data_IF_415923818093
#
_entry.id   IF_415923818093
#
_cell.length_a   1.000
_cell.length_b   1.000
_cell.length_c   1.000
_cell.angle_alpha   90.00
_cell.angle_beta   90.00
_cell.angle_gamma   90.00
#
_symmetry.space_group_name_H-M   'P 1'
#
loop_
_entity.id
_entity.type
_entity.pdbx_description
1 polymer ?
#
# COMPACT_ATOMS: atom_id res chain seq x y z
N UNK A 1 38.83 -11.42 57.28
CA UNK A 1 38.03 -10.77 56.85
C UNK A 1 37.93 -10.17 55.38
N UNK A 2 38.90 -9.27 55.28
CA UNK A 2 38.94 -8.85 53.46
C UNK A 2 38.78 -9.79 52.28
N UNK A 3 38.57 -11.14 52.64
CA UNK A 3 38.36 -11.40 50.93
C UNK A 3 36.73 -11.55 50.79
N UNK A 4 36.01 -11.82 51.80
CA UNK A 4 34.58 -12.11 51.86
C UNK A 4 34.39 -10.74 51.44
N UNK A 5 34.10 -9.62 51.94
CA UNK A 5 34.11 -8.16 51.59
C UNK A 5 34.59 -7.92 49.77
N UNK A 6 35.22 -8.12 49.76
CA UNK A 6 35.66 -8.19 48.40
C UNK A 6 34.93 -8.86 47.41
N UNK A 7 34.59 -10.15 47.14
CA UNK A 7 33.64 -10.87 46.82
C UNK A 7 32.30 -10.48 46.32
N UNK A 8 31.32 -10.18 47.81
CA UNK A 8 30.16 -9.57 48.08
C UNK A 8 30.12 -8.42 47.18
N UNK A 9 31.33 -7.49 47.12
CA UNK A 9 30.97 -6.35 46.69
C UNK A 9 31.64 -6.50 45.26
N UNK A 10 32.24 -7.14 44.55
CA UNK A 10 32.33 -7.76 43.14
C UNK A 10 30.69 -7.84 42.63
N UNK A 11 30.32 -9.20 43.43
CA UNK A 11 28.60 -9.24 43.41
C UNK A 11 27.88 -8.91 43.18
N UNK A 12 27.77 -7.18 44.27
CA UNK A 12 26.62 -6.68 43.90
C UNK A 12 26.99 -5.55 42.81
N UNK A 13 28.76 -5.08 42.17
CA UNK A 13 28.54 -4.35 40.96
C UNK A 13 28.30 -4.85 39.71
N UNK A 14 28.56 -6.62 39.64
CA UNK A 14 28.25 -7.20 38.56
C UNK A 14 26.31 -7.09 38.64
N UNK A 15 25.85 -7.34 39.74
CA UNK A 15 24.13 -7.42 39.90
C UNK A 15 23.77 -5.76 39.73
N UNK A 16 24.41 -5.27 39.72
CA UNK A 16 24.16 -3.88 39.63
C UNK A 16 24.22 -3.19 38.20
N UNK A 17 25.39 -3.46 37.66
CA UNK A 17 25.51 -3.59 36.23
C UNK A 17 24.54 -4.20 34.96
N UNK A 18 24.28 -5.59 35.89
CA UNK A 18 23.36 -6.38 34.91
C UNK A 18 21.88 -5.90 35.23
N UNK A 19 21.70 -5.14 36.24
CA UNK A 19 20.14 -4.63 36.62
C UNK A 19 20.28 -3.35 35.29
N UNK A 20 21.26 -2.76 35.44
CA UNK A 20 20.97 -1.04 34.85
C UNK A 20 21.19 -1.67 33.12
N UNK A 21 21.81 -2.89 32.99
CA UNK A 21 21.48 -3.40 31.51
C UNK A 21 20.26 -3.84 31.43
N UNK A 22 19.66 -4.63 32.04
CA UNK A 22 18.16 -5.55 31.88
C UNK A 22 17.25 -3.80 31.38
N UNK A 23 17.23 -2.93 32.33
CA UNK A 23 16.68 -1.83 32.16
C UNK A 23 16.77 -0.81 31.02
N UNK A 24 17.98 -0.51 30.52
CA UNK A 24 18.72 0.29 29.39
C UNK A 24 18.17 -0.60 28.28
N UNK A 25 17.90 -2.12 28.53
CA UNK A 25 17.59 -2.82 27.32
C UNK A 25 15.94 -3.02 26.78
N UNK A 26 15.02 -3.10 28.06
CA UNK A 26 13.84 -2.66 28.29
C UNK A 26 13.26 -1.72 27.62
N UNK A 27 13.93 -0.53 27.85
CA UNK A 27 13.95 1.09 27.52
C UNK A 27 13.52 1.21 26.24
N UNK A 28 14.78 0.68 25.20
CA UNK A 28 15.02 0.44 24.00
C UNK A 28 13.78 -0.65 23.25
N UNK A 29 13.56 -1.82 23.73
CA UNK A 29 12.19 -2.69 23.26
C UNK A 29 11.43 -1.57 23.55
N UNK A 30 10.78 -0.78 24.56
CA UNK A 30 9.64 0.01 24.38
C UNK A 30 9.80 0.72 23.35
N UNK A 31 11.07 1.80 23.16
CA UNK A 31 10.84 2.80 21.86
C UNK A 31 10.95 2.16 20.52
N UNK A 32 11.32 0.86 20.28
CA UNK A 32 11.23 0.38 19.09
C UNK A 32 9.80 -0.47 18.86
N UNK A 33 9.06 -0.78 19.59
CA UNK A 33 7.67 -1.43 19.81
C UNK A 33 7.09 -0.17 19.53
N UNK A 34 6.56 0.90 19.72
CA UNK A 34 6.00 2.28 19.79
C UNK A 34 6.18 2.74 18.32
N UNK A 35 7.69 2.58 17.81
CA UNK A 35 8.04 3.35 16.86
C UNK A 35 7.35 2.39 15.78
N UNK A 36 7.59 0.84 15.20
CA UNK A 36 7.29 0.38 14.44
C UNK A 36 5.54 0.32 14.41
N UNK A 37 4.73 0.51 15.31
CA UNK A 37 3.32 0.48 15.05
C UNK A 37 2.54 1.78 14.24
N UNK A 38 3.17 3.25 14.86
CA UNK A 38 3.37 4.06 13.89
C UNK A 38 3.92 4.44 12.49
N UNK A 39 5.01 3.65 11.86
CA UNK A 39 5.26 3.58 11.13
C UNK A 39 4.71 2.27 10.04
N UNK A 40 4.16 1.48 10.39
CA UNK A 40 3.20 0.41 9.91
C UNK A 40 2.16 1.66 9.61
N UNK A 41 0.85 2.08 10.61
CA UNK A 41 -0.02 2.92 10.49
C UNK A 41 0.33 4.43 9.18
N UNK A 42 1.23 4.74 8.95
CA UNK A 42 1.77 6.02 8.45
C UNK A 42 1.85 5.57 6.77
N UNK A 43 2.74 4.49 6.95
CA UNK A 43 2.13 3.60 5.62
C UNK A 43 1.58 3.67 5.02
N UNK A 44 0.39 2.89 5.64
CA UNK A 44 -1.30 2.78 5.58
C UNK A 44 -1.53 3.62 4.97
N UNK A 45 -1.58 4.70 5.87
CA UNK A 45 -2.38 5.74 5.11
C UNK A 45 -1.36 6.36 4.11
N UNK A 46 -0.13 6.60 3.97
CA UNK A 46 0.39 7.16 2.47
C UNK A 46 -0.06 6.69 1.43
N UNK A 47 0.08 4.72 1.73
CA UNK A 47 -0.97 3.99 0.56
C UNK A 47 -2.24 4.38 -0.24
N UNK A 48 -3.08 4.18 1.46
CA UNK A 48 -4.79 4.67 0.60
C UNK A 48 -4.61 6.09 0.42
N UNK A 49 -4.00 6.81 0.03
CA UNK A 49 -3.39 8.26 -0.55
C UNK A 49 -3.26 8.12 -2.01
N UNK A 50 -2.21 7.13 -1.82
CA UNK A 50 -1.68 6.64 -3.27
C UNK A 50 -2.77 6.37 -4.34
N UNK A 51 -3.66 5.43 -3.59
CA UNK A 51 -4.80 5.45 -4.14
C UNK A 51 -6.10 6.23 -4.83
N UNK A 52 -6.65 6.97 -4.01
CA UNK A 52 -7.08 8.23 -3.89
C UNK A 52 -6.55 9.26 -4.96
N UNK A 53 -5.12 9.37 -4.90
CA UNK A 53 -4.18 10.06 -6.41
C UNK A 53 -4.01 9.48 -7.27
N UNK A 54 -4.08 8.17 -7.66
CA UNK A 54 -5.08 7.61 -8.97
C UNK A 54 -5.83 7.30 -9.20
N UNK A 55 -7.16 7.77 -8.25
CA UNK A 55 -8.22 7.48 -8.43
C UNK A 55 -8.89 9.04 -9.02
N UNK A 56 -7.88 9.90 -8.64
CA UNK A 56 -8.36 11.44 -8.83
C UNK A 56 -9.33 11.94 -8.16
N UNK A 57 -9.19 11.41 -7.07
CA UNK A 57 -10.56 11.74 -5.73
C UNK A 57 -9.32 11.85 -4.30
N UNK A 58 -8.41 12.63 -4.51
CA UNK A 58 -7.96 13.48 -3.42
C UNK A 58 -9.10 13.90 -2.47
N UNK A 59 -9.72 13.37 -1.80
CA UNK A 59 -10.30 13.46 -0.29
C UNK A 59 -9.78 14.40 0.73
N UNK A 60 -8.67 13.23 0.90
CA UNK A 60 -7.93 13.56 2.60
C UNK A 60 -6.68 13.58 2.62
N UNK A 61 -6.28 14.67 1.02
CA UNK A 61 -4.34 15.07 1.48
C UNK A 61 -3.75 15.57 2.93
N UNK A 62 -4.63 16.16 3.91
CA UNK A 62 -4.49 17.25 5.02
C UNK A 62 -4.67 15.77 5.88
N UNK A 63 -4.93 15.05 6.00
CA UNK A 63 -4.82 13.92 7.07
C UNK A 63 -3.51 13.59 7.06
N UNK A 64 -3.30 13.04 6.04
CA UNK A 64 -2.35 12.39 5.12
C UNK A 64 -0.92 12.80 5.32
N UNK A 65 -0.75 14.42 5.30
CA UNK A 65 0.06 15.47 5.32
C UNK A 65 0.27 15.12 6.81
N UNK A 66 -0.64 15.15 8.12
CA UNK A 66 -0.41 15.08 9.56
C UNK A 66 0.09 14.02 9.67
N UNK A 67 -0.06 12.95 9.20
CA UNK A 67 0.45 11.57 9.69
C UNK A 67 1.65 11.78 9.43
N UNK A 68 2.42 12.07 8.00
CA UNK A 68 3.15 12.16 7.76
C UNK A 68 4.21 13.20 8.39
N UNK A 69 3.97 14.13 8.57
CA UNK A 69 4.32 15.02 9.54
C UNK A 69 4.33 14.46 10.84
N UNK A 70 3.78 14.03 11.67
CA UNK A 70 3.63 13.03 12.81
C UNK A 70 4.83 12.09 13.19
N UNK A 71 4.69 11.21 11.85
CA UNK A 71 5.72 10.03 11.99
C UNK A 71 7.36 10.77 11.10
N UNK A 72 7.48 12.06 10.17
CA UNK A 72 8.73 12.75 10.57
C UNK A 72 9.17 13.50 11.89
N UNK A 73 8.68 13.76 12.71
CA UNK A 73 8.81 14.21 14.19
C UNK A 73 9.38 13.27 14.81
N UNK A 74 8.76 12.17 15.45
CA UNK A 74 8.55 10.81 15.93
C UNK A 74 10.22 10.27 15.50
N UNK A 75 10.46 9.89 13.88
CA UNK A 75 11.74 9.47 13.48
C UNK A 75 12.76 10.54 13.88
N UNK A 76 12.58 11.68 13.86
CA UNK A 76 13.69 13.38 14.28
C UNK A 76 13.52 13.00 15.87
N UNK A 77 12.93 12.62 16.44
CA UNK A 77 12.99 12.26 17.80
C UNK A 77 13.82 11.02 18.24
N UNK A 78 13.10 9.69 17.70
CA UNK A 78 14.02 8.64 17.77
C UNK A 78 15.58 8.97 17.10
N UNK A 79 16.07 9.68 16.34
CA UNK A 79 17.29 9.91 15.79
C UNK A 79 18.09 10.68 16.75
N UNK A 80 17.68 12.04 17.38
CA UNK A 80 17.80 13.01 18.32
C UNK A 80 18.24 12.04 19.96
N UNK A 81 17.06 10.74 20.01
CA UNK A 81 17.20 10.07 21.34
C UNK A 81 19.01 8.91 21.12
N UNK A 82 18.72 8.62 19.99
CA UNK A 82 19.84 7.18 20.06
C UNK A 82 21.16 8.01 19.70
N UNK A 83 21.40 9.08 19.50
CA UNK A 83 22.30 9.73 19.33
C UNK A 83 23.29 10.01 20.75
N UNK A 84 22.38 9.91 22.05
CA UNK A 84 22.65 10.01 23.32
C UNK A 84 22.77 8.19 23.46
N UNK A 85 22.21 7.50 22.94
CA UNK A 85 22.19 6.37 23.72
C UNK A 85 23.40 5.04 22.68
N UNK A 86 23.54 4.22 23.33
CA UNK A 86 24.50 3.26 22.44
C UNK A 86 23.93 2.03 21.61
N UNK A 87 23.60 2.44 20.76
CA UNK A 87 22.48 2.27 19.92
C UNK A 87 23.46 1.65 18.53
N UNK A 88 23.20 0.42 17.36
CA UNK A 88 24.46 0.47 16.47
C UNK A 88 23.79 1.27 15.26
N UNK A 89 24.74 1.48 14.83
CA UNK A 89 24.99 2.54 13.77
C UNK A 89 24.12 2.07 13.05
N UNK A 90 23.77 1.29 12.28
CA UNK A 90 23.05 0.50 11.47
C UNK A 90 21.78 0.98 11.47
N UNK A 91 21.17 0.49 12.82
CA UNK A 91 19.92 0.99 13.26
C UNK A 91 19.63 2.70 12.66
N UNK A 92 20.50 3.83 13.04
CA UNK A 92 20.57 4.96 13.38
C UNK A 92 20.61 5.19 11.69
N UNK A 93 21.33 4.66 10.79
CA UNK A 93 21.42 4.76 9.89
C UNK A 93 19.99 4.77 9.37
N UNK A 94 19.28 3.71 9.20
CA UNK A 94 17.97 3.05 9.10
C UNK A 94 16.98 3.92 8.89
N UNK A 95 17.00 4.55 10.65
CA UNK A 95 16.21 5.65 10.66
C UNK A 95 15.90 6.79 9.59
N UNK A 96 17.75 7.71 9.80
CA UNK A 96 17.62 8.72 8.57
C UNK A 96 17.40 8.11 7.41
N UNK A 97 17.28 6.89 7.01
CA UNK A 97 16.97 7.00 5.61
C UNK A 97 15.49 6.84 5.56
N UNK A 98 14.65 6.12 6.44
CA UNK A 98 13.15 6.05 6.51
C UNK A 98 12.82 7.54 6.55
N UNK A 99 13.05 8.37 7.62
CA UNK A 99 13.03 9.71 7.46
C UNK A 99 13.36 10.92 6.10
N UNK A 100 14.33 10.20 5.67
CA UNK A 100 14.72 10.98 3.94
C UNK A 100 13.78 10.70 3.10
N UNK A 101 13.42 9.31 3.34
CA UNK A 101 12.04 8.62 2.35
C UNK A 101 11.09 9.33 2.77
N UNK A 102 10.44 9.73 3.78
CA UNK A 102 9.05 10.20 4.06
C UNK A 102 9.29 11.99 4.17
N UNK A 103 10.20 12.32 4.02
CA UNK A 103 10.61 13.96 3.46
C UNK A 103 10.56 14.31 2.38
N UNK A 104 11.09 12.94 1.23
CA UNK A 104 10.82 13.52 0.11
C UNK A 104 9.50 12.95 -0.70
N UNK A 105 8.55 12.40 0.12
CA UNK A 105 7.75 11.89 0.03
C UNK A 105 6.74 12.49 0.19
N UNK A 106 7.03 13.75 1.37
CA UNK A 106 6.08 15.05 1.89
C UNK A 106 6.37 15.82 0.94
N UNK A 107 7.80 16.42 0.19
CA UNK A 107 7.76 17.25 -0.60
C UNK A 107 7.44 16.91 -2.15
N UNK A 108 7.10 15.42 -2.85
CA UNK A 108 6.39 15.71 -3.58
C UNK A 108 5.10 15.99 -3.74
N UNK A 109 4.16 15.31 -2.27
CA UNK A 109 3.07 15.45 -2.21
C UNK A 109 2.35 17.04 -2.31
N UNK A 110 3.29 17.42 -1.44
CA UNK A 110 3.31 18.99 -1.75
C UNK A 110 3.52 19.65 -3.46
N UNK A 111 4.16 19.60 -4.12
CA UNK A 111 3.97 19.39 -5.51
C UNK A 111 2.80 19.24 -6.13
N UNK A 112 2.22 17.91 -5.80
CA UNK A 112 1.01 17.08 -6.53
C UNK A 112 -0.43 18.47 -5.69
N UNK A 113 -0.41 18.31 -4.74
CA UNK A 113 -1.18 19.17 -4.17
C UNK A 113 -1.37 20.72 -4.64
N UNK A 114 -0.16 21.30 -4.86
CA UNK A 114 -0.27 22.73 -5.64
C UNK A 114 -0.56 23.06 -7.08
N UNK A 115 -0.27 21.51 -7.75
CA UNK A 115 -0.91 21.34 -9.25
C UNK A 115 -2.63 21.22 -9.35
N UNK A 116 -2.82 20.23 -7.70
CA UNK A 116 -4.50 20.31 -8.04
C UNK A 116 -5.01 21.56 -7.33
N UNK A 117 -4.46 22.49 -6.86
CA UNK A 117 -5.60 23.50 -6.43
C UNK A 117 -5.10 24.65 -7.76
N UNK A 118 -3.57 25.20 -8.29
CA UNK A 118 -3.71 26.06 -9.25
C UNK A 118 -4.01 25.74 -10.66
N UNK A 119 -4.17 24.38 -11.20
CA UNK A 119 -4.50 24.36 -12.32
C UNK A 119 -5.84 23.51 -12.68
N UNK A 120 -5.94 22.57 -11.53
CA UNK A 120 -7.72 21.22 -11.41
C UNK A 120 -7.00 20.06 -11.82
N UNK A 121 -5.82 20.31 -12.47
CA UNK A 121 -5.63 19.14 -13.28
C UNK A 121 -3.69 18.46 -12.65
N UNK A 122 -4.34 17.16 -12.16
CA UNK A 122 -2.92 16.18 -11.81
C UNK A 122 -2.64 16.14 -13.18
N UNK A 123 -1.40 15.89 -13.21
CA UNK A 123 -0.27 15.59 -15.06
C UNK A 123 -0.16 13.92 -14.77
N UNK A 124 -0.12 12.86 -15.30
CA UNK A 124 0.27 11.70 -15.31
C UNK A 124 1.48 11.57 -14.18
N UNK A 125 2.60 12.68 -15.14
CA UNK A 125 4.42 12.67 -13.99
C UNK A 125 4.23 13.11 -13.11
N UNK A 126 3.15 13.44 -12.38
CA UNK A 126 2.83 13.80 -10.59
C UNK A 126 2.57 13.19 -10.06
N UNK A 127 1.60 11.71 -10.70
CA UNK A 127 1.63 10.76 -9.88
C UNK A 127 2.75 9.75 -10.17
N UNK A 128 3.62 9.83 -11.52
CA UNK A 128 4.87 8.87 -11.68
C UNK A 128 5.55 9.03 -10.45
N UNK A 129 5.80 10.74 -10.31
CA UNK A 129 6.82 11.43 -9.48
C UNK A 129 6.51 10.96 -7.68
N UNK A 130 5.12 11.02 -7.35
CA UNK A 130 4.97 10.37 -5.94
C UNK A 130 4.87 9.29 -5.89
N UNK A 131 4.45 8.13 -6.68
CA UNK A 131 4.69 6.63 -6.96
C UNK A 131 6.03 6.75 -6.61
N UNK A 132 6.73 6.99 -7.86
CA UNK A 132 8.71 6.98 -7.07
C UNK A 132 9.50 7.31 -5.76
N UNK A 133 8.34 8.30 -5.42
CA UNK A 133 8.57 8.58 -3.79
C UNK A 133 8.39 7.31 -3.08
N UNK A 134 6.82 7.17 -2.95
CA UNK A 134 6.56 5.71 -1.92
C UNK A 134 7.43 4.64 -2.31
N UNK A 135 7.69 3.99 -3.30
CA UNK A 135 8.78 3.41 -3.47
C UNK A 135 10.12 3.38 -2.77
N UNK A 136 10.25 4.65 -2.36
CA UNK A 136 11.49 4.96 -1.37
C UNK A 136 11.42 4.99 0.03
N UNK A 137 9.71 4.88 0.13
CA UNK A 137 9.42 4.58 1.78
C UNK A 137 9.33 3.13 1.56
N UNK A 138 8.92 2.10 0.79
CA UNK A 138 8.75 0.37 0.95
C UNK A 138 10.29 0.34 1.32
N UNK A 139 11.31 0.54 0.48
CA UNK A 139 12.38 0.20 0.41
C UNK A 139 13.48 0.94 1.87
N UNK A 140 12.96 1.67 2.40
CA UNK A 140 13.62 2.42 3.83
C UNK A 140 13.18 1.43 4.94
N UNK A 141 11.34 1.55 4.69
CA UNK A 141 11.14 0.81 5.84
C UNK A 141 11.13 -1.50 5.49
N UNK A 142 11.81 -1.69 4.65
CA UNK A 142 12.41 -3.03 4.30
C UNK A 142 13.57 -3.14 5.24
N UNK A 143 14.58 -2.29 5.01
CA UNK A 143 16.12 -1.93 5.72
C UNK A 143 15.90 -1.55 6.79
N UNK A 144 14.73 -0.72 7.15
CA UNK A 144 14.82 -0.53 9.25
C UNK A 144 13.92 -2.08 9.51
N UNK A 145 13.09 -2.44 9.15
CA UNK A 145 12.51 -4.01 9.58
C UNK A 145 13.61 -5.07 9.47
N UNK A 146 14.32 -5.31 9.16
CA UNK A 146 15.23 -6.54 8.84
C UNK A 146 15.93 -5.86 9.99
N UNK A 147 16.86 -4.93 10.46
CA UNK A 147 17.68 -4.32 11.46
C UNK A 147 16.61 -4.95 13.20
N UNK A 148 15.36 -3.94 12.68
CA UNK A 148 14.50 -4.15 13.55
C UNK A 148 14.22 -5.36 14.12
N UNK A 149 13.89 -6.60 13.29
CA UNK A 149 13.98 -7.96 13.52
C UNK A 149 15.42 -8.40 14.50
N UNK A 150 16.06 -8.20 13.54
CA UNK A 150 17.80 -8.63 14.42
C UNK A 150 17.92 -8.47 15.67
N UNK A 151 17.11 -6.77 16.11
CA UNK A 151 17.32 -6.52 17.45
C UNK A 151 16.64 -7.22 18.31
N UNK A 152 15.25 -7.55 17.72
CA UNK A 152 14.35 -8.40 18.56
C UNK A 152 14.16 -9.97 18.74
N UNK A 153 15.27 -10.88 18.17
CA UNK A 153 15.37 -12.04 17.44
C UNK A 153 14.95 -13.13 18.68
N UNK A 154 14.65 -13.00 19.72
CA UNK A 154 14.56 -13.88 21.35
C UNK A 154 12.87 -13.53 21.83
N UNK A 155 11.65 -12.47 21.23
CA UNK A 155 10.61 -12.05 22.12
C UNK A 155 9.81 -13.30 21.29
N UNK A 156 9.71 -13.85 20.59
CA UNK A 156 8.49 -14.58 20.81
C UNK A 156 7.29 -14.38 20.23
N UNK A 157 6.84 -12.44 19.38
CA UNK A 157 6.38 -11.52 19.59
C UNK A 157 6.14 -11.56 18.16
N UNK A 158 4.55 -11.27 18.25
CA UNK A 158 4.03 -10.53 16.53
C UNK A 158 4.25 -10.00 16.47
N UNK A 159 4.83 -9.39 15.05
CA UNK A 159 5.91 -8.04 14.48
C UNK A 159 4.24 -7.39 13.85
N UNK A 160 3.79 -5.96 13.88
CA UNK A 160 3.11 -5.58 12.68
C UNK A 160 3.72 -5.85 11.25
N UNK A 161 3.36 -5.90 9.74
CA UNK A 161 3.86 -5.97 8.63
C UNK A 161 4.31 -4.20 8.11
N UNK A 162 5.31 -4.46 7.61
CA UNK A 162 5.90 -2.93 6.95
C UNK A 162 6.61 -3.11 5.87
N UNK A 163 6.58 -2.48 5.07
CA UNK A 163 7.31 -2.13 4.15
C UNK A 163 6.90 -3.11 3.09
N UNK A 164 7.71 -3.70 2.02
CA UNK A 164 7.54 -4.60 0.74
C UNK A 164 6.04 -5.54 0.93
N UNK A 165 6.11 -6.16 2.34
CA UNK A 165 4.90 -7.34 3.05
C UNK A 165 3.76 -6.48 3.08
N UNK A 166 3.92 -4.95 3.89
CA UNK A 166 2.35 -4.57 3.75
C UNK A 166 2.31 -4.20 2.51
N UNK A 167 3.37 -3.66 1.25
CA UNK A 167 2.60 -3.46 0.59
C UNK A 167 2.22 -3.88 -0.45
N UNK A 168 2.85 -5.14 -0.50
CA UNK A 168 2.21 -6.30 -1.30
C UNK A 168 0.75 -6.73 -0.70
N UNK A 169 0.18 -6.72 0.73
CA UNK A 169 -1.04 -7.02 1.29
C UNK A 169 -2.18 -6.28 0.61
N UNK A 170 -1.53 -4.94 0.94
CA UNK A 170 -2.54 -3.93 0.39
C UNK A 170 -3.15 -3.95 -1.08
N UNK A 171 -2.33 -4.15 -2.00
CA UNK A 171 -2.31 -4.31 -3.08
C UNK A 171 -3.02 -5.74 -3.44
N UNK A 172 -2.38 -6.92 -3.00
CA UNK A 172 -3.73 -8.15 -3.03
C UNK A 172 -5.09 -7.50 -3.03
N UNK A 173 -5.41 -7.06 -1.16
CA UNK A 173 -6.91 -6.86 -0.74
C UNK A 173 -7.64 -5.90 -1.81
N UNK A 174 -6.59 -4.61 -2.49
CA UNK A 174 -7.32 -3.67 -2.77
C UNK A 174 -7.60 -3.99 -4.59
N UNK A 175 -6.82 -5.17 -5.08
CA UNK A 175 -7.12 -5.56 -6.00
C UNK A 175 -8.37 -6.90 -6.53
N UNK A 176 -8.22 -7.44 -5.53
CA UNK A 176 -9.59 -8.11 -4.62
C UNK A 176 -10.89 -7.62 -4.91
N UNK A 177 -10.99 -6.46 -3.93
CA UNK A 177 -11.76 -5.57 -3.79
C UNK A 177 -12.14 -4.94 -4.89
N UNK A 178 -11.63 -4.71 -5.53
CA UNK A 178 -12.01 -3.85 -7.21
C UNK A 178 -12.63 -5.07 -8.16
N UNK A 179 -11.71 -5.91 -7.86
CA UNK A 179 -12.25 -6.88 -9.19
C UNK A 179 -14.11 -7.70 -8.58
N UNK A 180 -14.04 -7.91 -7.71
CA UNK A 180 -15.39 -7.95 -6.71
C UNK A 180 -16.33 -6.70 -7.26
N UNK A 181 -16.28 -5.79 -6.81
CA UNK A 181 -16.96 -4.33 -7.13
C UNK A 181 -16.97 -4.39 -8.73
N UNK A 182 -16.39 -4.28 -9.55
CA UNK A 182 -16.13 -4.36 -11.18
C UNK A 182 -16.95 -5.54 -11.97
N UNK A 183 -16.83 -6.47 -11.73
CA UNK A 183 -17.46 -7.85 -11.73
C UNK A 183 -19.11 -7.92 -11.37
N UNK A 184 -19.04 -7.70 -10.09
CA UNK A 184 -20.60 -7.50 -9.56
C UNK A 184 -20.73 -6.63 -10.98
N UNK A 185 -20.75 -5.58 -10.97
CA UNK A 185 -21.39 -4.08 -11.61
C UNK A 185 -21.82 -5.03 -13.09
N UNK A 186 -21.06 -5.83 -13.67
CA UNK A 186 -21.21 -6.23 -14.81
C UNK A 186 -22.48 -7.40 -14.46
N UNK A 187 -22.27 -8.33 -13.90
CA UNK A 187 -22.78 -9.55 -13.82
C UNK A 187 -24.40 -9.18 -12.86
N UNK A 188 -24.73 -8.23 -12.54
CA UNK A 188 -25.82 -7.86 -11.41
C UNK A 188 -26.79 -6.87 -12.64
N UNK A 189 -25.66 -5.79 -13.07
CA UNK A 189 -26.45 -4.72 -13.53
C UNK A 189 -26.20 -4.17 -15.47
N UNK A 190 -25.53 -5.41 -16.04
CA UNK A 190 -25.65 -5.69 -17.58
C UNK A 190 -26.08 -6.93 -17.94
N UNK A 191 -25.77 -8.06 -17.33
CA UNK A 191 -25.59 -9.43 -18.41
C UNK A 191 -27.00 -9.51 -18.35
N UNK A 192 -28.35 -9.17 -16.94
CA UNK A 192 -29.46 -9.27 -17.64
C UNK A 192 -30.01 -8.46 -18.41
N UNK A 193 -29.80 -7.44 -18.98
CA UNK A 193 -30.37 -6.74 -19.57
C UNK A 193 -30.02 -7.03 -21.06
N UNK A 194 -28.71 -7.65 -21.18
CA UNK A 194 -28.55 -8.19 -22.44
C UNK A 194 -28.67 -9.74 -22.39
N UNK A 195 -29.30 -10.05 -21.81
CA UNK A 195 -30.17 -12.00 -21.81
C UNK A 195 -31.38 -11.23 -22.25
N UNK A 196 -31.79 -10.23 -21.96
CA UNK A 196 -33.18 -9.60 -22.14
C UNK A 196 -33.45 -9.17 -23.19
N UNK A 197 -32.27 -8.53 -24.05
CA UNK A 197 -32.35 -8.07 -24.97
C UNK A 197 -32.91 -6.44 -25.01
N UNK A 198 -33.07 -6.24 -23.90
CA UNK A 198 -33.37 -4.36 -23.30
C UNK A 198 -32.10 -3.48 -23.88
N UNK A 199 -31.99 -3.19 -25.03
CA UNK A 199 -31.17 -1.93 -25.30
C UNK A 199 -31.09 -0.56 -24.66
N UNK A 200 -32.41 -0.51 -24.31
CA UNK A 200 -32.85 0.95 -23.69
C UNK A 200 -32.42 0.82 -22.48
N UNK A 201 -32.62 -0.20 -21.49
CA UNK A 201 -31.76 -0.10 -19.90
C UNK A 201 -30.40 -0.40 -20.38
N UNK A 202 -29.82 -1.23 -20.99
CA UNK A 202 -28.42 -1.59 -21.39
C UNK A 202 -27.64 -0.19 -21.55
N UNK A 203 -28.38 0.65 -22.79
CA UNK A 203 -27.18 1.88 -22.84
C UNK A 203 -27.28 2.67 -21.37
N UNK A 204 -28.46 2.90 -20.59
CA UNK A 204 -27.98 3.51 -19.97
C UNK A 204 -26.64 3.30 -18.64
N UNK A 205 -26.88 2.08 -18.84
CA UNK A 205 -25.96 1.19 -17.90
C UNK A 205 -24.81 1.65 -18.48
N UNK A 206 -24.82 0.74 -19.47
CA UNK A 206 -23.67 1.36 -20.17
C UNK A 206 -22.58 3.04 -20.17
N UNK A 207 -23.48 3.92 -19.86
CA UNK A 207 -23.12 5.28 -20.47
C UNK A 207 -22.48 5.77 -18.82
N UNK A 208 -22.14 5.20 -18.16
CA UNK A 208 -21.22 5.23 -17.25
C UNK A 208 -20.59 4.31 -16.48
N UNK A 209 -19.06 4.24 -17.24
CA UNK A 209 -18.26 3.33 -17.44
C UNK A 209 -17.20 3.57 -16.68
N UNK A 210 -18.06 4.38 -15.34
CA UNK A 210 -16.56 4.91 -14.18
C UNK A 210 -16.20 3.92 -13.16
N UNK A 211 -16.96 3.01 -13.37
CA UNK A 211 -16.32 2.12 -12.35
C UNK A 211 -15.19 1.03 -13.05
N UNK A 212 -15.56 0.84 -14.50
CA UNK A 212 -14.04 0.01 -15.19
C UNK A 212 -12.92 0.68 -15.23
N UNK A 213 -12.84 2.52 -15.52
CA UNK A 213 -11.76 3.20 -15.41
C UNK A 213 -10.85 3.30 -14.55
N UNK A 214 -11.86 3.23 -13.34
CA UNK A 214 -11.19 3.11 -12.03
C UNK A 214 -10.37 2.18 -11.96
N UNK A 215 -10.89 0.52 -11.96
CA UNK A 215 -9.94 -0.81 -12.45
C UNK A 215 -8.75 -0.53 -13.13
N UNK A 216 -8.97 0.27 -14.18
CA UNK A 216 -7.88 0.65 -14.80
C UNK A 216 -6.77 1.28 -14.91
N UNK A 217 -7.37 2.85 -13.87
CA UNK A 217 -6.29 3.37 -13.43
C UNK A 217 -5.65 3.28 -12.55
N UNK A 218 -6.33 2.33 -11.40
CA UNK A 218 -5.76 1.85 -10.42
C UNK A 218 -4.22 0.90 -10.97
N UNK A 219 -4.86 -0.22 -11.94
CA UNK A 219 -3.97 -1.33 -12.42
C UNK A 219 -3.00 -0.78 -13.11
N UNK A 220 -2.84 0.47 -13.70
CA UNK A 220 -2.17 1.01 -14.74
C UNK A 220 -1.22 2.05 -14.15
N UNK A 221 -1.14 1.76 -12.94
CA UNK A 221 -0.01 3.21 -11.87
C UNK A 221 0.33 2.45 -10.66
N UNK A 222 -0.44 1.22 -10.49
CA UNK A 222 0.22 0.19 -9.46
C UNK A 222 1.67 -0.41 -9.60
N UNK A 223 2.84 -0.26 -8.21
CA UNK A 223 3.67 -1.51 -8.61
C UNK A 223 3.26 -2.78 -8.18
N UNK A 224 3.23 -3.63 -9.16
CA UNK A 224 2.93 -4.77 -9.18
C UNK A 224 3.82 -6.01 -8.10
N UNK A 225 3.69 -6.59 -7.31
CA UNK A 225 4.55 -7.86 -6.88
C UNK A 225 5.19 -8.54 -8.02
N UNK A 226 5.89 -8.89 -8.15
CA UNK A 226 6.36 -9.83 -9.16
C UNK A 226 5.52 -11.26 -9.59
N UNK A 227 5.19 -11.87 -8.47
CA UNK A 227 4.80 -13.12 -8.05
C UNK A 227 2.82 -12.62 -8.87
N UNK A 228 2.57 -11.83 -9.14
CA UNK A 228 0.88 -11.23 -9.33
C UNK A 228 1.23 -10.89 -10.99
N UNK A 229 2.59 -10.41 -11.12
CA UNK A 229 2.53 -9.71 -12.73
C UNK A 229 1.97 -10.03 -13.73
N UNK A 230 1.57 -11.55 -14.15
CA UNK A 230 0.89 -12.21 -15.12
C UNK A 230 -0.53 -12.24 -14.55
N UNK A 231 -1.05 -12.36 -14.06
CA UNK A 231 -2.27 -12.49 -13.45
C UNK A 231 -2.98 -10.99 -13.58
N UNK A 232 -2.33 -9.92 -13.01
CA UNK A 232 -2.80 -9.04 -13.08
C UNK A 232 -2.36 -8.41 -14.56
N UNK A 233 -1.93 -8.97 -15.63
CA UNK A 233 -2.01 -8.50 -16.78
C UNK A 233 -3.15 -8.83 -17.48
N UNK A 234 -2.96 -10.18 -17.03
CA UNK A 234 -4.64 -10.52 -18.06
C UNK A 234 -5.98 -9.83 -17.49
N UNK A 235 -5.87 -9.95 -16.42
CA UNK A 235 -6.81 -9.00 -15.64
C UNK A 235 -6.61 -7.38 -16.22
N UNK A 236 -6.00 -6.72 -16.19
CA UNK A 236 -6.01 -5.26 -17.38
C UNK A 236 -6.08 -5.36 -18.42
N UNK A 237 -5.85 -6.16 -19.37
CA UNK A 237 -6.44 -6.51 -20.19
C UNK A 237 -7.80 -6.48 -20.35
N UNK A 238 -8.16 -7.94 -19.73
CA UNK A 238 -10.13 -8.15 -20.30
C UNK A 238 -10.69 -6.62 -19.69
N UNK A 239 -10.34 -5.96 -18.76
CA UNK A 239 -11.04 -4.80 -18.12
C UNK A 239 -10.85 -3.65 -19.52
N UNK A 240 -9.58 -3.30 -20.10
CA UNK A 240 -9.72 -2.65 -21.04
C UNK A 240 -10.15 -3.23 -22.06
N UNK A 241 -10.39 -4.44 -22.53
CA UNK A 241 -10.59 -4.93 -23.64
C UNK A 241 -12.47 -4.70 -23.39
N UNK A 242 -12.76 -4.56 -22.31
CA UNK A 242 -14.56 -4.45 -22.07
C UNK A 242 -14.99 -2.96 -21.97
N UNK A 243 -13.60 -2.36 -21.54
CA UNK A 243 -13.44 -0.59 -21.38
C UNK A 243 -14.52 -0.58 -22.84
N UNK A 244 -13.05 -0.68 -23.33
CA UNK A 244 -12.89 -0.15 -24.63
C UNK A 244 -13.91 -0.51 -25.97
N UNK A 245 -14.81 -2.14 -25.60
CA UNK A 245 -16.14 -2.32 -26.48
C UNK A 245 -17.13 -1.23 -25.97
N UNK A 246 -17.39 -1.16 -24.92
CA UNK A 246 -18.60 -0.42 -23.83
C UNK A 246 -18.51 1.29 -24.43
N UNK A 247 -16.98 1.92 -24.53
CA UNK A 247 -16.92 3.21 -24.95
C UNK A 247 -17.43 3.45 -26.06
N UNK A 248 -17.55 2.67 -27.15
CA UNK A 248 -18.12 2.77 -28.80
C UNK A 248 -19.33 3.02 -28.55
N UNK A 249 -19.99 2.28 -27.66
CA UNK A 249 -21.59 2.28 -27.69
C UNK A 249 -21.76 3.72 -26.90
N UNK A 250 -21.04 4.95 -26.31
CA UNK A 250 -21.91 6.17 -25.76
C UNK A 250 -21.50 7.14 -26.99
N UNK A 251 -21.18 6.99 -28.18
CA UNK A 251 -20.88 7.41 -29.77
C UNK A 251 -21.73 7.14 -30.73
N UNK A 252 -22.27 6.06 -30.62
CA UNK A 252 -23.93 5.75 -31.51
C UNK A 252 -24.52 4.81 -30.76
N UNK A 253 -25.42 4.86 -30.82
CA UNK A 253 -26.51 4.02 -30.30
C UNK A 253 -26.95 2.82 -31.46
N UNK A 254 -26.58 3.38 -32.64
CA UNK A 254 -27.00 2.40 -33.68
C UNK A 254 -26.33 0.81 -33.58
N UNK A 255 -24.85 1.01 -32.92
CA UNK A 255 -24.14 -0.23 -32.26
C UNK A 255 -24.68 -1.41 -31.58
N UNK A 256 -26.03 -0.96 -30.79
CA UNK A 256 -26.69 -2.20 -30.69
C UNK A 256 -27.47 -2.92 -30.50
N UNK A 257 -26.91 -4.05 -31.35
CA UNK A 257 -27.31 -5.22 -31.80
C UNK A 257 -26.77 -6.57 -31.22
N UNK A 258 -27.22 -7.74 -31.78
CA UNK A 258 -27.22 -8.85 -31.63
C UNK A 258 -25.48 -9.40 -31.59
N UNK A 259 -25.05 -8.98 -32.35
CA UNK A 259 -23.26 -9.07 -32.52
C UNK A 259 -22.66 -8.55 -31.20
N UNK A 260 -23.00 -7.05 -30.41
CA UNK A 260 -22.35 -6.69 -29.35
C UNK A 260 -22.96 -7.03 -28.28
N UNK A 261 -24.14 -7.35 -28.12
CA UNK A 261 -24.63 -8.01 -27.02
C UNK A 261 -23.73 -9.69 -26.92
N UNK A 262 -23.47 -10.35 -27.69
CA UNK A 262 -22.34 -11.54 -27.74
C UNK A 262 -20.70 -10.84 -27.37
N UNK A 263 -20.38 -10.01 -27.95
CA UNK A 263 -19.09 -9.17 -27.38
C UNK A 263 -18.85 -9.33 -26.14
N UNK A 264 -20.55 -8.10 -25.69
CA UNK A 264 -20.27 -7.97 -23.79
C UNK A 264 -20.25 -9.22 -23.22
N UNK A 265 -21.14 -10.61 -23.91
CA UNK A 265 -21.03 -11.76 -23.23
C UNK A 265 -19.36 -12.25 -23.04
N UNK A 266 -18.74 -12.38 -23.81
CA UNK A 266 -17.39 -12.79 -24.64
C UNK A 266 -16.52 -12.32 -23.05
N UNK A 267 -16.70 -10.81 -23.33
CA UNK A 267 -16.01 -9.77 -22.86
C UNK A 267 -16.05 -9.74 -20.66
N UNK A 268 -16.95 -10.46 -20.80
CA UNK A 268 -17.28 -10.63 -19.25
C UNK A 268 -16.94 -12.12 -18.53
N UNK A 269 -16.87 -13.10 -19.76
CA UNK A 269 -16.27 -13.89 -19.57
C UNK A 269 -14.83 -13.89 -19.39
N UNK A 270 -14.33 -13.53 -20.86
CA UNK A 270 -12.93 -13.16 -20.44
C UNK A 270 -12.24 -12.68 -18.69
N UNK A 271 -13.20 -11.51 -18.46
CA UNK A 271 -12.93 -11.06 -17.08
C UNK A 271 -13.35 -11.90 -16.15
N UNK A 272 -14.44 -12.73 -16.16
CA UNK A 272 -14.27 -13.92 -14.98
C UNK A 272 -13.15 -14.90 -15.24
N UNK A 273 -12.83 -15.11 -15.92
CA UNK A 273 -11.53 -15.93 -16.34
C UNK A 273 -10.34 -15.49 -15.85
N UNK A 274 -10.13 -14.26 -16.13
CA UNK A 274 -9.24 -13.11 -15.74
C UNK A 274 -8.72 -13.30 -13.91
N UNK A 275 -10.41 -13.23 -13.40
CA UNK A 275 -10.08 -12.81 -12.18
C UNK A 275 -10.46 -14.35 -11.40
N UNK A 276 -10.63 -15.57 -11.87
CA UNK A 276 -9.95 -16.95 -11.31
C UNK A 276 -8.56 -17.33 -11.42
N UNK A 277 -7.78 -16.86 -12.40
CA UNK A 277 -6.32 -17.19 -12.53
C UNK A 277 -5.61 -15.95 -11.45
N UNK A 278 -6.85 -14.89 -11.24
CA UNK A 278 -5.98 -13.93 -10.04
C UNK A 278 -6.26 -14.66 -8.71
N UNK A 279 -7.29 -15.14 -8.04
CA UNK A 279 -7.51 -15.98 -7.26
C UNK A 279 -6.73 -17.39 -6.84
N UNK A 280 -6.44 -17.67 -7.95
CA UNK A 280 -5.64 -19.09 -7.88
C UNK A 280 -4.02 -18.62 -7.23
N UNK A 281 -3.66 -16.92 -7.45
CA UNK A 281 -2.10 -16.73 -7.38
C UNK A 281 -2.69 -16.14 -6.34
N UNK A 282 -3.87 -15.33 -5.60
CA UNK A 282 -4.14 -14.65 -4.47
C UNK A 282 -4.09 -15.61 -3.12
N UNK A 283 -4.82 -17.10 -3.73
CA UNK A 283 -4.89 -18.19 -2.35
C UNK A 283 -3.44 -19.09 -2.26
N UNK A 284 -2.66 -18.72 -3.50
CA UNK A 284 -1.24 -19.50 -3.38
C UNK A 284 -0.41 -18.56 -2.47
N UNK A 285 -0.62 -17.33 -2.60
CA UNK A 285 0.49 -16.08 -1.85
C UNK A 285 -0.17 -15.44 -0.53
N UNK A 286 -1.58 -15.42 -0.67
CA UNK A 286 -2.09 -15.20 0.44
C UNK A 286 -1.38 -16.04 1.41
N UNK A 287 -0.31 -15.74 2.53
CA UNK A 287 -0.28 -15.99 3.67
C UNK A 287 -1.26 -15.75 4.79
N UNK A 288 -1.86 -15.85 5.40
CA UNK A 288 -2.38 -15.42 7.13
C UNK A 288 -1.44 -15.50 8.14
N UNK A 289 -1.27 -14.14 8.06
CA UNK A 289 0.02 -13.61 9.05
C UNK A 289 -0.58 -13.06 10.25
#
# INVERSE_FOLDING_TARGET
>A
MKRWTLVIFIMLVIGYLGFQYLEHRQQQLQLYDTSIMEYSKTNGNVQTLMLEAIGGTVYDVKRVNDDIDHSQYFLQLRIDEMEKAPVPKSYQQAHRDLLNSYKNFSKKLTIYQKNMIKDGMITKSNILELNSAYAQIIQASDHWYVIYKESLKNEGRSFPIVGSLQHQRFYEDETQTRIEIALSAVEYDIIPYVNQKDYGALYKMLSNPSVYLWVISYMNHMNVPEAYTSAHQHLLTAYINYYTLVKDVQVQDSLLNEEFLEKIKGCYQDMKQASEEWNEVYDHNHINY
#
